data_IF_786395005739
#
_entry.id   IF_786395005739
#
_cell.length_a   1.000
_cell.length_b   1.000
_cell.length_c   1.000
_cell.angle_alpha   90.00
_cell.angle_beta   90.00
_cell.angle_gamma   90.00
#
_symmetry.space_group_name_H-M   'P 1'
#
loop_
_entity.id
_entity.type
_entity.pdbx_description
1 polymer ?
#
# COMPACT_ATOMS: atom_id res chain seq x y z
N UNK A 1 -16.05 -14.15 -45.23
CA UNK A 1 -16.46 -14.03 -43.85
C UNK A 1 -15.60 -14.37 -43.00
N UNK A 2 -15.18 -15.67 -43.08
CA UNK A 2 -14.04 -16.67 -43.08
C UNK A 2 -12.31 -15.89 -42.40
N UNK A 3 -12.08 -15.24 -43.66
CA UNK A 3 -10.61 -15.10 -44.04
C UNK A 3 -10.47 -13.47 -43.27
N UNK A 4 -11.68 -12.88 -42.87
CA UNK A 4 -11.05 -11.89 -41.84
C UNK A 4 -11.16 -12.32 -40.26
N UNK A 5 -12.14 -13.00 -40.26
CA UNK A 5 -12.18 -13.94 -38.58
C UNK A 5 -10.63 -14.20 -38.24
N UNK A 6 -9.89 -15.39 -39.40
CA UNK A 6 -8.80 -15.70 -39.45
C UNK A 6 -7.18 -14.75 -39.06
N UNK A 7 -7.79 -13.19 -40.04
CA UNK A 7 -6.61 -12.36 -39.73
C UNK A 7 -6.79 -11.31 -38.65
N UNK A 8 -8.00 -11.51 -37.86
CA UNK A 8 -8.47 -10.82 -36.60
C UNK A 8 -7.74 -11.25 -35.44
N UNK A 9 -7.98 -13.28 -35.48
CA UNK A 9 -7.46 -14.00 -34.24
C UNK A 9 -5.78 -14.01 -34.41
N UNK A 10 -5.46 -14.29 -35.65
CA UNK A 10 -3.61 -14.12 -35.79
C UNK A 10 -3.25 -12.59 -35.37
N UNK A 11 -3.97 -11.46 -35.42
CA UNK A 11 -3.34 -10.05 -34.98
C UNK A 11 -3.66 -10.45 -33.44
N UNK A 12 -4.90 -11.00 -32.90
CA UNK A 12 -5.05 -10.78 -31.52
C UNK A 12 -4.00 -12.11 -30.89
N UNK A 13 -3.52 -12.68 -31.10
CA UNK A 13 -3.18 -13.98 -30.83
C UNK A 13 -1.03 -13.14 -31.20
N UNK A 14 -0.96 -12.36 -32.31
CA UNK A 14 0.82 -11.69 -32.14
C UNK A 14 0.60 -10.70 -31.51
N UNK A 15 -0.64 -10.20 -30.81
CA UNK A 15 -0.83 -9.14 -30.08
C UNK A 15 -0.59 -9.51 -28.66
N UNK A 16 -0.83 -10.44 -28.26
CA UNK A 16 -0.86 -11.48 -27.06
C UNK A 16 0.39 -11.82 -26.63
N UNK A 17 0.84 -12.21 -27.93
CA UNK A 17 2.38 -13.03 -27.99
C UNK A 17 3.53 -11.99 -27.48
N UNK A 18 3.57 -10.30 -28.36
CA UNK A 18 4.31 -9.75 -28.46
C UNK A 18 4.01 -8.94 -26.87
N UNK A 19 2.99 -9.08 -26.08
CA UNK A 19 2.53 -8.25 -24.85
C UNK A 19 3.40 -8.90 -23.99
N UNK A 20 3.19 -10.23 -23.83
CA UNK A 20 3.69 -11.65 -22.97
C UNK A 20 4.93 -11.63 -23.09
N UNK A 21 6.15 -10.96 -24.31
CA UNK A 21 6.96 -10.78 -24.40
C UNK A 21 8.06 -9.86 -23.73
N UNK A 22 6.98 -8.87 -24.02
CA UNK A 22 7.56 -7.32 -23.28
C UNK A 22 7.65 -7.52 -21.88
N UNK A 23 6.26 -8.04 -21.16
CA UNK A 23 5.72 -8.63 -19.85
C UNK A 23 7.74 -9.31 -19.75
N UNK A 24 7.62 -10.17 -20.15
CA UNK A 24 8.81 -11.44 -20.05
C UNK A 24 10.31 -10.67 -19.87
N UNK A 25 10.73 -9.55 -21.10
CA UNK A 25 11.43 -8.68 -21.39
C UNK A 25 11.58 -7.83 -19.89
N UNK A 26 10.59 -7.24 -19.46
CA UNK A 26 10.37 -6.17 -18.71
C UNK A 26 11.01 -6.81 -17.55
N UNK A 27 10.41 -7.43 -17.51
CA UNK A 27 10.19 -8.40 -15.59
C UNK A 27 11.89 -8.95 -15.69
N UNK A 28 12.33 -9.38 -16.16
CA UNK A 28 13.58 -9.62 -16.37
C UNK A 28 14.51 -8.77 -16.11
N UNK A 29 14.46 -7.91 -16.93
CA UNK A 29 14.97 -6.50 -17.23
C UNK A 29 14.94 -5.85 -15.05
N UNK A 30 14.11 -5.88 -15.07
CA UNK A 30 13.60 -5.45 -13.40
C UNK A 30 14.11 -6.17 -12.63
N UNK A 31 14.26 -7.41 -12.79
CA UNK A 31 14.68 -8.62 -11.69
C UNK A 31 16.52 -7.99 -11.86
N UNK A 32 17.18 -7.73 -12.99
CA UNK A 32 18.83 -7.76 -13.15
C UNK A 32 19.01 -6.45 -12.30
N UNK A 33 17.69 -5.37 -12.31
CA UNK A 33 18.02 -4.24 -11.73
C UNK A 33 18.18 -4.40 -10.06
N UNK A 34 16.91 -5.10 -9.71
CA UNK A 34 16.93 -5.21 -8.45
C UNK A 34 17.95 -6.30 -7.86
N UNK A 35 18.22 -7.11 -8.53
CA UNK A 35 19.74 -7.89 -7.74
C UNK A 35 20.87 -7.17 -7.93
N UNK A 36 21.35 -6.05 -8.51
CA UNK A 36 22.07 -4.59 -8.80
C UNK A 36 22.09 -4.24 -6.90
N UNK A 37 21.00 -4.36 -6.57
CA UNK A 37 20.36 -3.32 -5.16
C UNK A 37 21.20 -4.02 -3.76
N UNK A 38 21.61 -3.32 -3.10
CA UNK A 38 22.40 -3.65 -1.74
C UNK A 38 20.59 -3.00 -1.26
N UNK A 39 19.92 -3.69 -0.91
CA UNK A 39 18.36 -2.69 -0.27
C UNK A 39 18.69 -3.87 1.56
N UNK A 40 18.50 -2.73 2.56
CA UNK A 40 18.17 -2.96 4.10
C UNK A 40 16.93 -1.86 4.46
N UNK A 41 16.35 -2.93 4.56
CA UNK A 41 15.00 -2.67 4.96
C UNK A 41 15.28 -2.66 6.73
N UNK A 42 14.65 -1.36 7.66
CA UNK A 42 14.52 -1.58 8.87
C UNK A 42 13.08 -1.35 9.34
N UNK A 43 12.39 -2.30 10.32
CA UNK A 43 10.97 -2.20 10.67
C UNK A 43 10.78 -0.69 11.14
N UNK A 44 9.90 -0.24 10.99
CA UNK A 44 9.43 1.28 12.01
C UNK A 44 9.19 0.70 13.43
N UNK A 45 8.54 -0.60 13.42
CA UNK A 45 8.63 -0.65 14.99
C UNK A 45 6.98 -0.87 14.95
N UNK A 46 6.35 -0.83 14.19
CA UNK A 46 4.79 -0.97 14.10
C UNK A 46 4.10 -2.22 14.70
N UNK A 47 3.36 -2.32 15.84
CA UNK A 47 3.52 -3.85 16.19
C UNK A 47 2.20 -4.55 15.28
N UNK A 48 2.27 -5.75 15.08
CA UNK A 48 1.28 -6.39 14.35
C UNK A 48 -0.12 -6.63 14.38
N UNK A 49 -0.90 -6.12 15.54
CA UNK A 49 -2.19 -6.08 15.68
C UNK A 49 -2.56 -4.53 15.24
N UNK A 50 -1.80 -3.50 15.47
CA UNK A 50 -2.27 -2.16 14.75
C UNK A 50 -1.99 -2.55 12.92
N UNK A 51 -0.54 -3.42 12.60
CA UNK A 51 -1.13 -3.47 10.84
C UNK A 51 -1.98 -4.24 10.54
N UNK A 52 -2.60 -5.65 11.09
CA UNK A 52 -3.21 -6.44 11.01
C UNK A 52 -5.01 -5.73 10.78
N UNK A 53 -4.96 -4.47 11.85
CA UNK A 53 -5.81 -3.99 12.14
C UNK A 53 -6.36 -3.21 10.53
N UNK A 54 -5.24 -2.69 10.13
CA UNK A 54 -5.18 -1.42 9.21
C UNK A 54 -5.65 -2.34 7.78
N UNK A 55 -4.50 -3.60 7.96
CA UNK A 55 -4.38 -4.39 7.04
C UNK A 55 -5.90 -5.03 6.47
N UNK A 56 -5.82 -5.73 7.41
CA UNK A 56 -7.47 -6.53 7.00
C UNK A 56 -8.56 -5.57 7.29
N UNK A 57 -9.04 -4.25 7.16
CA UNK A 57 -9.63 -3.34 6.81
C UNK A 57 -9.70 -3.24 5.56
N UNK A 58 -8.34 -3.17 4.82
CA UNK A 58 -8.28 -2.76 3.57
C UNK A 58 -8.72 -4.12 2.75
N UNK A 59 -8.29 -4.99 2.99
CA UNK A 59 -8.76 -6.37 2.31
C UNK A 59 -10.36 -6.48 2.40
N UNK A 60 -11.06 -6.21 3.89
CA UNK A 60 -12.51 -6.81 4.15
C UNK A 60 -13.08 -5.57 2.89
N UNK A 61 -12.54 -4.20 2.66
CA UNK A 61 -13.06 -3.49 1.75
C UNK A 61 -12.91 -3.80 0.52
N UNK A 62 -11.67 -4.24 0.00
CA UNK A 62 -11.53 -4.61 -1.30
C UNK A 62 -12.36 -5.85 -1.44
N UNK A 63 -12.41 -6.71 -0.86
CA UNK A 63 -13.42 -8.34 -1.05
C UNK A 63 -14.74 -7.76 -1.25
N UNK A 64 -15.73 -6.57 -0.67
CA UNK A 64 -16.54 -5.84 -0.86
C UNK A 64 -16.46 -5.23 -2.66
N UNK A 65 -15.97 -4.93 -3.02
CA UNK A 65 -15.86 -4.34 -4.25
C UNK A 65 -16.49 -5.22 -5.87
N UNK A 66 -17.07 -4.94 -6.64
CA UNK A 66 -17.37 -6.13 -7.63
C UNK A 66 -16.31 -6.50 -8.61
N UNK A 67 -16.24 -7.95 -8.67
CA UNK A 67 -15.39 -8.39 -10.18
C UNK A 67 -14.87 -7.72 -10.92
N UNK A 68 -15.50 -6.87 -11.98
CA UNK A 68 -15.08 -5.90 -12.81
C UNK A 68 -13.97 -4.81 -12.07
N UNK A 69 -14.27 -4.61 -11.00
CA UNK A 69 -12.98 -3.10 -10.03
C UNK A 69 -11.79 -4.15 -10.07
N UNK A 70 -12.17 -5.04 -9.14
CA UNK A 70 -11.16 -5.92 -8.86
C UNK A 70 -9.88 -6.71 -10.22
N UNK A 71 -10.56 -6.73 -11.31
CA UNK A 71 -9.60 -7.21 -12.25
C UNK A 71 -9.18 -5.80 -13.40
N UNK A 72 -9.95 -4.46 -13.01
CA UNK A 72 -9.33 -3.37 -13.55
C UNK A 72 -8.33 -3.25 -12.45
N UNK A 73 -7.96 -2.93 -11.07
CA UNK A 73 -6.73 -2.74 -10.59
C UNK A 73 -5.82 -3.77 -10.70
N UNK A 74 -6.15 -5.45 -10.77
CA UNK A 74 -5.57 -6.20 -10.79
C UNK A 74 -4.14 -6.00 -12.46
N UNK A 75 -5.23 -5.01 -13.54
CA UNK A 75 -5.07 -4.55 -14.49
C UNK A 75 -4.26 -3.59 -14.74
N UNK A 76 -4.04 -2.30 -13.47
CA UNK A 76 -3.61 -1.02 -13.20
C UNK A 76 -2.07 -1.70 -12.66
N UNK A 77 -2.27 -3.01 -11.79
CA UNK A 77 -0.58 -3.24 -11.61
C UNK A 77 0.28 -4.24 -12.32
N UNK A 78 -0.65 -4.84 -13.09
CA UNK A 78 0.11 -5.16 -14.50
C UNK A 78 0.55 -4.22 -15.28
N UNK A 79 0.00 -3.33 -15.75
CA UNK A 79 0.39 -2.15 -16.48
C UNK A 79 1.51 -1.33 -15.12
N UNK A 80 1.44 -1.29 -14.24
CA UNK A 80 2.54 -0.96 -13.74
C UNK A 80 4.15 -1.68 -13.59
N UNK A 81 3.71 -3.24 -13.74
CA UNK A 81 5.06 -3.84 -14.19
C UNK A 81 5.53 -3.56 -15.30
N UNK A 82 4.59 -3.32 -15.96
CA UNK A 82 4.97 -3.36 -17.75
C UNK A 82 5.95 -1.86 -17.77
N UNK A 83 5.41 -0.88 -17.01
CA UNK A 83 5.35 0.66 -17.70
C UNK A 83 5.50 1.31 -16.07
N UNK A 84 6.74 0.99 -15.27
CA UNK A 84 6.08 1.89 -14.20
C UNK A 84 5.97 2.95 -13.85
N UNK A 85 6.55 4.13 -14.91
CA UNK A 85 6.49 4.93 -15.16
C UNK A 85 4.98 5.48 -15.15
N UNK A 86 4.12 4.94 -15.82
CA UNK A 86 2.65 5.31 -16.55
C UNK A 86 1.90 5.46 -14.62
N UNK A 87 2.19 4.48 -14.33
CA UNK A 87 1.31 4.40 -12.40
C UNK A 87 1.65 5.61 -11.98
N UNK A 88 3.24 6.09 -11.96
CA UNK A 88 3.77 7.14 -11.08
C UNK A 88 3.23 8.21 -11.93
N UNK A 89 2.88 8.34 -13.17
CA UNK A 89 2.40 9.69 -13.43
C UNK A 89 1.05 9.74 -13.64
N UNK A 90 0.19 8.45 -13.46
CA UNK A 90 -1.26 8.67 -13.71
C UNK A 90 -1.98 8.92 -11.98
N UNK A 91 -0.75 8.28 -10.76
CA UNK A 91 -1.18 8.22 -9.44
C UNK A 91 -2.23 7.31 -9.16
N UNK A 92 -1.74 6.01 -9.84
CA UNK A 92 -2.68 5.14 -9.86
C UNK A 92 -2.47 4.32 -8.34
N UNK A 93 -3.27 2.95 -7.89
CA UNK A 93 -3.26 3.10 -6.47
C UNK A 93 -2.02 1.38 -7.27
N UNK A 94 -1.01 0.92 -6.25
CA UNK A 94 0.06 0.72 -7.19
C UNK A 94 -0.32 -1.12 -6.06
N UNK A 95 0.22 -1.98 -6.18
CA UNK A 95 -0.06 -3.34 -5.42
C UNK A 95 -1.14 -3.71 -5.12
N UNK A 96 -1.43 -5.08 -4.76
CA UNK A 96 -2.39 -5.98 -3.91
C UNK A 96 -3.39 -4.68 -2.93
N UNK A 97 -2.61 -3.70 -2.14
CA UNK A 97 -2.82 -2.62 -1.06
C UNK A 97 -2.85 -1.03 -1.15
N UNK A 98 -2.80 -1.03 -2.46
CA UNK A 98 -3.70 0.37 -2.92
C UNK A 98 -3.03 1.59 -2.68
N UNK A 99 -1.75 1.44 -1.80
CA UNK A 99 -0.98 2.95 -1.88
C UNK A 99 -0.87 3.64 -3.34
N UNK A 100 -1.19 4.57 -3.18
CA UNK A 100 -1.01 5.59 -4.62
C UNK A 100 0.21 5.81 -4.55
N UNK A 101 0.89 5.48 -5.93
CA UNK A 101 2.30 5.68 -5.92
C UNK A 101 2.57 6.99 -6.10
N UNK A 102 1.95 8.33 -6.07
CA UNK A 102 2.53 9.65 -4.83
C UNK A 102 2.87 9.56 -3.70
N UNK A 103 1.79 8.54 -3.01
CA UNK A 103 2.45 8.44 -1.52
C UNK A 103 3.59 7.37 -1.26
N UNK A 104 3.29 6.16 -1.97
CA UNK A 104 4.41 5.39 -2.01
C UNK A 104 6.07 5.91 -2.08
N UNK A 105 6.12 7.07 -3.16
CA UNK A 105 7.48 7.69 -3.38
C UNK A 105 7.78 8.79 -2.22
N UNK A 106 6.76 9.28 -2.07
CA UNK A 106 7.31 9.82 -0.76
C UNK A 106 7.48 9.56 0.74
N UNK A 107 6.94 8.38 0.55
CA UNK A 107 7.35 7.15 1.71
C UNK A 107 8.69 6.92 1.23
N UNK A 108 9.41 6.81 0.76
CA UNK A 108 10.51 6.21 0.20
C UNK A 108 11.53 7.29 0.91
N UNK A 109 11.48 9.00 0.37
CA UNK A 109 12.08 9.59 1.02
C UNK A 109 12.10 9.78 2.61
N UNK A 110 11.35 10.06 3.28
CA UNK A 110 10.95 9.23 4.81
C UNK A 110 11.74 8.40 5.64
N UNK A 111 11.20 7.25 4.55
CA UNK A 111 11.85 5.83 4.83
C UNK A 111 13.54 6.23 4.73
N UNK A 112 14.36 6.71 3.94
CA UNK A 112 15.60 7.40 4.31
C UNK A 112 16.22 7.96 5.07
N UNK A 113 15.24 9.33 5.31
CA UNK A 113 15.23 10.32 6.32
C UNK A 113 15.48 9.39 7.52
N UNK A 114 14.57 8.31 7.85
CA UNK A 114 14.51 7.98 9.09
C UNK A 114 15.30 6.48 9.54
N UNK A 115 16.00 6.34 8.42
CA UNK A 115 16.85 4.76 8.39
C UNK A 115 16.13 3.92 8.15
N UNK A 116 14.75 3.99 7.95
CA UNK A 116 14.17 2.25 7.41
C UNK A 116 14.44 1.92 6.39
N UNK A 117 14.83 2.73 5.66
CA UNK A 117 15.61 1.99 4.08
C UNK A 117 17.18 2.34 4.14
N UNK A 118 17.78 1.54 3.49
CA UNK A 118 19.05 1.74 3.35
C UNK A 118 19.25 1.14 1.65
N UNK A 119 19.94 2.30 0.56
CA UNK A 119 20.38 1.85 -0.48
C UNK A 119 21.56 2.01 -0.81
N UNK A 120 22.50 0.98 -1.49
CA UNK A 120 23.68 1.62 -2.09
C UNK A 120 23.45 2.04 -3.49
N UNK A 121 22.70 2.57 -3.87
CA UNK A 121 22.75 3.53 -5.36
C UNK A 121 22.63 5.72 -4.65
N UNK A 122 23.55 5.74 -5.31
CA UNK A 122 23.43 7.45 -5.47
C UNK A 122 22.10 7.89 -5.72
N UNK A 123 21.85 8.94 -5.67
CA UNK A 123 20.10 9.74 -5.17
C UNK A 123 20.22 9.89 -6.80
N UNK A 124 20.31 9.40 -7.84
CA UNK A 124 20.28 9.50 -9.41
C UNK A 124 18.89 9.42 -10.09
N UNK A 125 19.09 9.77 -11.37
CA UNK A 125 17.55 9.58 -12.48
C UNK A 125 17.63 7.99 -12.49
N UNK A 126 18.47 6.75 -11.78
CA UNK A 126 17.58 5.52 -11.51
C UNK A 126 16.71 5.32 -10.16
N UNK A 127 16.98 6.06 -9.04
CA UNK A 127 15.95 6.21 -8.01
C UNK A 127 14.50 6.20 -8.60
N UNK A 128 14.13 7.40 -9.46
CA UNK A 128 12.79 7.42 -9.85
C UNK A 128 12.40 6.28 -10.70
N UNK A 129 13.05 5.30 -11.51
CA UNK A 129 13.32 3.93 -11.77
C UNK A 129 12.76 2.90 -11.09
N UNK A 130 13.83 2.86 -10.14
CA UNK A 130 13.78 1.72 -8.66
C UNK A 130 12.50 1.74 -7.84
N UNK A 131 12.11 2.84 -7.41
CA UNK A 131 11.26 3.17 -6.37
C UNK A 131 9.72 2.37 -6.76
N UNK A 132 9.39 2.68 -8.49
CA UNK A 132 8.13 1.83 -8.60
C UNK A 132 8.08 0.32 -8.76
N UNK A 133 9.44 0.08 -9.22
CA UNK A 133 9.66 -1.80 -8.58
C UNK A 133 9.37 -2.23 -7.26
N UNK A 134 9.96 -0.97 -6.41
CA UNK A 134 10.04 -1.65 -5.02
C UNK A 134 8.67 -1.79 -4.67
N UNK A 135 7.47 -0.64 -4.47
CA UNK A 135 6.75 -0.80 -5.01
C UNK A 135 5.62 -1.19 -4.87
N UNK A 136 6.02 -2.46 -6.02
CA UNK A 136 4.83 -3.23 -6.96
C UNK A 136 5.54 -4.63 -6.03
N UNK A 137 6.16 -5.26 -5.07
CA UNK A 137 6.74 -6.45 -4.47
C UNK A 137 5.87 -6.83 -3.36
N UNK A 138 5.22 -7.69 -3.45
CA UNK A 138 4.07 -8.10 -1.97
C UNK A 138 4.59 -7.64 -0.78
N UNK A 139 6.00 -8.45 -0.25
CA UNK A 139 6.75 -7.97 0.90
C UNK A 139 6.87 -6.97 1.31
N UNK A 140 6.99 -5.83 0.87
CA UNK A 140 7.53 -4.48 0.30
C UNK A 140 6.17 -3.57 0.65
N UNK A 141 5.33 -4.19 0.63
CA UNK A 141 3.58 -3.47 0.80
C UNK A 141 3.27 -3.46 1.99
N UNK A 142 4.20 -4.10 3.10
CA UNK A 142 3.46 -4.46 4.34
C UNK A 142 3.99 -3.41 4.99
N UNK A 143 5.71 -3.76 4.40
CA UNK A 143 6.55 -2.27 4.75
C UNK A 143 5.97 -0.79 4.65
N UNK A 144 5.36 -0.37 3.37
CA UNK A 144 5.66 0.51 3.34
C UNK A 144 3.92 1.38 4.18
N UNK A 145 3.28 0.07 4.37
CA UNK A 145 2.21 0.35 5.10
C UNK A 145 2.46 0.92 6.62
N UNK A 146 3.85 0.08 6.88
CA UNK A 146 4.51 0.16 8.41
C UNK A 146 5.12 1.88 8.66
N UNK A 147 5.87 2.14 7.63
CA UNK A 147 6.29 3.00 7.01
C UNK A 147 5.22 4.22 7.28
N UNK A 148 4.01 4.12 6.46
CA UNK A 148 3.36 5.22 6.27
C UNK A 148 2.38 5.51 7.71
N UNK A 149 2.29 4.12 8.47
CA UNK A 149 1.58 3.91 9.79
C UNK A 149 3.24 4.80 10.97
N UNK A 150 4.16 4.81 10.76
CA UNK A 150 5.31 5.65 11.31
C UNK A 150 5.03 7.32 10.86
N UNK A 151 4.94 7.65 9.65
CA UNK A 151 5.17 8.86 9.34
C UNK A 151 3.78 9.66 9.82
N UNK A 152 2.68 8.52 9.67
CA UNK A 152 1.23 9.68 10.30
C UNK A 152 1.31 9.44 11.90
N UNK A 153 1.99 8.98 12.67
CA UNK A 153 2.05 8.98 14.18
C UNK A 153 3.26 10.05 14.73
N UNK A 154 4.10 10.24 13.56
CA UNK A 154 4.99 11.30 13.94
C UNK A 154 4.34 12.39 13.01
N UNK A 155 3.28 12.93 12.08
CA UNK A 155 3.15 14.00 11.80
C UNK A 155 1.25 14.24 12.40
N UNK A 156 0.91 13.68 13.55
CA UNK A 156 -0.39 14.08 14.32
C UNK A 156 -0.01 14.32 15.85
N UNK A 157 -0.71 15.50 16.15
CA UNK A 157 -0.21 16.23 17.32
C UNK A 157 -0.45 15.33 18.40
N UNK A 158 -1.48 14.26 18.43
CA UNK A 158 -1.88 13.70 19.74
C UNK A 158 -0.98 12.45 19.66
N UNK A 159 -0.75 11.62 18.88
CA UNK A 159 0.07 10.72 18.45
C UNK A 159 1.19 10.63 18.60
N UNK A 160 2.21 11.71 18.08
CA UNK A 160 3.63 12.01 18.13
C UNK A 160 4.28 11.62 19.06
N UNK A 161 3.90 12.07 20.16
CA UNK A 161 4.02 11.16 21.93
C UNK A 161 3.68 10.19 22.23
N UNK A 162 2.66 9.26 21.61
CA UNK A 162 2.73 7.82 22.08
C UNK A 162 3.64 6.91 22.08
N UNK A 163 4.04 6.21 22.77
CA UNK A 163 4.58 4.74 22.28
C UNK A 163 3.95 3.92 21.27
N UNK A 164 4.45 3.02 20.43
CA UNK A 164 3.62 2.34 19.57
C UNK A 164 2.65 1.08 20.68
N UNK A 165 2.98 0.70 22.10
CA UNK A 165 2.30 -0.14 22.75
C UNK A 165 1.06 0.83 23.49
N UNK A 166 1.32 2.01 23.69
CA UNK A 166 0.09 3.08 23.94
C UNK A 166 -0.91 3.14 22.65
N UNK A 167 -0.41 3.01 21.60
CA UNK A 167 -1.03 3.04 20.11
C UNK A 167 -2.03 1.54 20.00
N UNK A 168 -0.91 0.73 20.19
CA UNK A 168 -1.33 -0.65 20.03
C UNK A 168 -2.72 -0.99 21.11
N UNK A 169 -2.44 -0.71 22.03
CA UNK A 169 -3.51 -0.89 23.41
C UNK A 169 -4.80 0.24 23.29
N UNK A 170 -4.90 0.84 22.29
CA UNK A 170 -5.98 1.85 21.90
C UNK A 170 -7.31 1.77 20.60
N UNK A 171 -7.77 1.18 20.80
CA UNK A 171 -8.24 0.76 19.18
C UNK A 171 -8.95 2.20 18.73
N UNK A 172 -9.20 3.53 19.40
CA UNK A 172 -9.80 4.78 18.90
C UNK A 172 -8.16 5.05 17.80
N UNK A 173 -6.61 5.53 18.33
CA UNK A 173 -5.77 5.27 18.04
C UNK A 173 -5.36 4.79 17.01
N UNK A 174 -5.85 3.47 17.03
CA UNK A 174 -5.35 2.75 15.74
C UNK A 174 -6.20 2.98 14.64
N UNK A 175 -7.60 3.32 14.97
CA UNK A 175 -8.80 3.88 13.85
C UNK A 175 -8.18 5.53 13.27
N UNK A 176 -7.60 6.04 14.44
CA UNK A 176 -7.02 7.20 13.89
C UNK A 176 -5.84 7.22 12.78
N UNK A 177 -5.03 6.35 12.92
CA UNK A 177 -3.97 6.52 11.93
C UNK A 177 -4.86 5.51 11.15
N UNK A 178 -5.26 4.67 10.62
CA UNK A 178 -5.98 4.16 9.62
C UNK A 178 -7.15 5.16 9.10
N UNK A 179 -7.61 6.24 9.84
CA UNK A 179 -8.37 7.30 8.79
C UNK A 179 -7.11 8.00 7.77
N UNK A 180 -5.74 8.28 8.22
CA UNK A 180 -4.45 8.82 8.03
C UNK A 180 -4.34 8.02 6.47
N UNK A 181 -4.03 6.65 6.83
CA UNK A 181 -3.78 5.77 6.16
C UNK A 181 -5.07 5.88 4.89
N UNK A 182 -5.89 5.82 4.72
CA UNK A 182 -7.10 5.95 3.71
C UNK A 182 -7.20 7.54 3.26
N UNK A 183 -5.94 8.50 3.48
CA UNK A 183 -5.85 9.72 3.26
C UNK A 183 -7.12 11.14 3.59
N UNK A 184 -7.82 10.41 4.99
CA UNK A 184 -8.21 10.65 5.87
C UNK A 184 -10.01 11.67 4.68
N UNK A 185 -10.28 10.51 3.92
CA UNK A 185 -11.21 10.28 3.31
C UNK A 185 -11.28 11.64 2.62
N UNK A 186 -10.24 12.46 2.07
CA UNK A 186 -10.04 14.05 1.41
C UNK A 186 -10.09 14.90 2.50
N UNK A 187 -10.28 14.81 3.72
CA UNK A 187 -10.19 16.26 4.39
C UNK A 187 -9.32 15.89 5.40
N UNK A 188 -7.88 16.36 4.97
CA UNK A 188 -6.69 16.15 5.38
C UNK A 188 -6.23 16.53 7.16
N UNK A 189 -6.87 17.91 6.42
CA UNK A 189 -6.78 19.08 7.12
C UNK A 189 -7.93 18.74 8.72
N UNK A 190 -8.86 18.32 8.78
CA UNK A 190 -9.52 17.84 9.52
C UNK A 190 -9.15 16.30 10.38
N UNK A 191 -8.42 15.81 9.70
CA UNK A 191 -7.65 14.48 10.28
C UNK A 191 -6.27 15.45 11.25
N UNK A 192 -6.07 16.43 10.83
CA UNK A 192 -4.89 16.78 11.61
C UNK A 192 -5.30 17.64 13.27
N UNK A 193 -6.66 18.08 12.37
CA UNK A 193 -6.95 19.12 13.75
C UNK A 193 -7.59 18.32 14.90
N UNK A 194 -8.97 17.23 14.44
CA UNK A 194 -9.59 16.64 15.34
C UNK A 194 -8.82 15.45 16.17
N UNK A 195 -8.67 15.25 17.29
CA UNK A 195 -8.53 13.60 17.50
C UNK A 195 -9.57 12.90 17.30
N UNK A 196 -10.63 12.71 17.26
CA UNK A 196 -11.11 11.76 16.53
C UNK A 196 -10.92 11.26 15.17
N UNK A 197 -11.29 9.70 15.35
CA UNK A 197 -11.26 9.08 13.97
C UNK A 197 -12.53 9.28 12.97
N UNK A 198 -12.04 9.38 12.04
CA UNK A 198 -13.13 9.59 10.84
C UNK A 198 -13.82 8.42 10.30
N UNK A 199 -15.00 9.29 9.78
CA UNK A 199 -16.13 7.72 9.82
C UNK A 199 -16.19 7.04 8.82
N UNK A 200 -15.33 6.77 7.84
CA UNK A 200 -14.88 5.91 6.61
C UNK A 200 -13.79 5.42 7.42
N UNK A 201 -12.88 5.62 8.20
CA UNK A 201 -12.10 4.54 8.90
C UNK A 201 -13.02 3.92 9.75
N UNK A 202 -13.84 4.98 10.83
CA UNK A 202 -14.51 3.87 12.20
C UNK A 202 -15.90 2.75 10.77
N UNK A 203 -16.33 2.97 10.12
CA UNK A 203 -17.24 2.33 9.26
C UNK A 203 -16.10 1.30 8.86
N UNK A 204 -15.01 1.18 8.61
CA UNK A 204 -14.13 0.01 8.07
C UNK A 204 -13.71 -0.68 8.99
N UNK A 205 -13.40 -0.32 9.84
CA UNK A 205 -13.06 -0.85 10.90
C UNK A 205 -14.45 -1.74 11.64
N UNK A 206 -15.20 -1.38 11.47
CA UNK A 206 -16.74 -1.86 12.26
C UNK A 206 -16.47 -1.42 13.52
N UNK A 207 -16.94 -0.02 13.58
CA UNK A 207 -16.72 0.73 14.89
C UNK A 207 -18.32 0.17 15.04
N UNK A 208 -19.10 -0.03 16.30
CA UNK A 208 -20.33 -0.41 17.08
C UNK A 208 -20.30 1.46 17.68
N UNK A 209 -21.51 1.64 17.21
CA UNK A 209 -21.83 3.20 18.16
C UNK A 209 -22.31 2.44 19.62
N UNK A 210 -22.99 1.38 19.86
CA UNK A 210 -23.88 1.11 20.70
C UNK A 210 -23.00 0.58 22.09
N UNK A 211 -22.09 0.04 21.41
CA UNK A 211 -20.95 -0.47 22.47
C UNK A 211 -19.52 0.23 22.43
N UNK A 212 -19.18 1.71 21.45
CA UNK A 212 -18.27 2.35 21.63
C UNK A 212 -16.76 1.17 20.93
N UNK A 213 -16.77 0.15 20.48
CA UNK A 213 -15.75 -0.74 20.06
C UNK A 213 -16.26 -1.03 18.88
N UNK A 214 -14.41 -1.38 18.44
CA UNK A 214 -14.24 -2.13 16.68
C UNK A 214 -14.00 -3.19 16.70
N UNK A 215 -14.91 -3.68 15.68
CA UNK A 215 -15.36 -5.28 15.43
C UNK A 215 -13.99 -5.91 15.10
N UNK A 216 -13.29 -4.54 14.13
CA UNK A 216 -11.75 -4.85 12.94
C UNK A 216 -10.77 -5.21 13.88
N UNK A 217 -10.65 -4.92 15.10
CA UNK A 217 -9.41 -4.37 16.01
C UNK A 217 -9.40 -5.70 17.01
N UNK A 218 -8.70 -6.87 16.85
CA UNK A 218 -8.98 -7.73 17.90
C UNK A 218 -7.73 -7.27 19.21
N UNK A 219 -8.55 -7.19 20.26
CA UNK A 219 -7.97 -7.20 21.82
C UNK A 219 -6.82 -7.91 21.95
N UNK A 220 -5.68 -7.00 21.89
CA UNK A 220 -4.45 -7.58 22.30
C UNK A 220 -4.49 -8.75 23.58
N UNK A 221 -5.27 -8.40 24.04
CA UNK A 221 -5.97 -9.49 25.75
C UNK A 221 -6.38 -10.10 25.35
N UNK A 222 -7.23 -10.65 24.60
CA UNK A 222 -7.96 -11.68 23.94
C UNK A 222 -7.08 -12.56 23.00
N UNK A 223 -6.54 -12.16 22.60
CA UNK A 223 -5.85 -13.02 21.54
C UNK A 223 -4.68 -13.59 22.40
N UNK A 224 -4.16 -13.06 23.29
CA UNK A 224 -2.73 -13.99 24.30
C UNK A 224 -3.84 -15.34 24.99
N UNK A 225 -5.27 -15.61 25.08
CA UNK A 225 -5.84 -16.59 25.83
C UNK A 225 -6.05 -17.68 24.49
N UNK A 226 -5.85 -17.05 23.11
CA UNK A 226 -5.78 -18.24 22.27
C UNK A 226 -4.48 -18.89 21.96
N UNK A 227 -3.37 -19.11 22.39
CA UNK A 227 -2.60 -19.63 21.83
C UNK A 227 -1.69 -20.87 23.34
#
# INVERSE_FOLDING_TARGET
MGDRVASFALGAVAGAAAAAAALLWNTHRQAMLLQGLDLHLHDPGVPLNVLDAVRGAEVGEYRKMSVLRRAVEDGQDTVGLIVPRIVYRADYSVGAYRLKSRTASGLIDYAIERGFLHMNIERDERYATILPLLTQQPALNTWFAAVLLSQLREQHPSLQTRSWDDIAADPDAIAKLYSGYTGAGGAWEQWAADDQPGPIARARLGFDADEGTYRGIEDPAAAAHQQ
#
